data_IF_817388089158
#
_entry.id   IF_817388089158
#
_cell.length_a   1.000
_cell.length_b   1.000
_cell.length_c   1.000
_cell.angle_alpha   90.00
_cell.angle_beta   90.00
_cell.angle_gamma   90.00
#
_symmetry.space_group_name_H-M   'P 1'
#
loop_
_entity.id
_entity.type
_entity.pdbx_description
1 polymer ?
#
# COMPACT_ATOMS: atom_id res chain seq x y z
N UNK A 1 13.46 -3.61 -6.62
CA UNK A 1 13.08 -2.51 -6.31
C UNK A 1 11.65 -2.22 -6.62
N UNK A 2 10.71 -1.41 -6.00
CA UNK A 2 9.45 -1.14 -6.68
C UNK A 2 9.82 0.05 -7.73
N UNK A 3 9.42 0.28 -8.84
CA UNK A 3 9.63 0.93 -9.45
C UNK A 3 8.09 2.07 -9.57
N UNK A 4 7.34 1.54 -9.52
CA UNK A 4 5.65 2.40 -9.16
C UNK A 4 6.14 3.20 -8.24
N UNK A 5 6.95 3.45 -7.49
CA UNK A 5 7.05 4.37 -6.42
C UNK A 5 8.23 5.22 -6.68
N UNK A 6 9.06 5.17 -7.12
CA UNK A 6 10.23 5.96 -7.85
C UNK A 6 10.07 7.57 -7.75
N UNK A 7 9.29 7.59 -8.66
CA UNK A 7 8.87 9.18 -8.86
C UNK A 7 8.89 10.10 -6.94
N UNK A 8 8.44 8.85 -6.12
CA UNK A 8 8.30 10.02 -4.50
C UNK A 8 9.24 10.22 -3.91
N UNK A 9 10.39 9.10 -4.24
CA UNK A 9 11.33 8.71 -3.14
C UNK A 9 12.41 10.71 -3.53
N UNK A 10 12.04 11.01 -4.33
CA UNK A 10 12.64 12.24 -4.86
C UNK A 10 11.50 13.67 -4.60
N UNK A 11 10.94 13.31 -3.90
CA UNK A 11 9.70 14.48 -4.39
C UNK A 11 10.13 14.96 -3.20
N UNK A 12 9.66 16.49 -3.57
CA UNK A 12 10.00 17.25 -2.20
C UNK A 12 8.52 17.68 -1.57
N UNK A 13 7.25 17.36 -1.66
CA UNK A 13 6.49 17.59 -1.38
C UNK A 13 6.54 16.43 0.14
N UNK A 14 5.84 17.45 1.14
CA UNK A 14 6.06 16.98 2.56
C UNK A 14 5.80 15.62 2.94
N UNK A 15 6.13 14.70 3.66
CA UNK A 15 5.89 13.05 3.80
C UNK A 15 5.33 11.91 2.39
N UNK A 16 5.81 12.39 1.08
CA UNK A 16 5.86 11.96 -0.03
C UNK A 16 6.57 10.51 0.35
N UNK A 17 7.88 10.41 0.27
CA UNK A 17 8.93 9.78 0.39
C UNK A 17 8.48 9.02 1.30
N UNK A 18 8.07 9.34 3.06
CA UNK A 18 8.42 8.56 3.84
C UNK A 18 7.07 7.56 3.67
N UNK A 19 6.34 8.21 3.34
CA UNK A 19 4.72 7.44 3.07
C UNK A 19 5.27 6.32 1.91
N UNK A 20 5.99 6.86 0.47
CA UNK A 20 6.18 5.81 -0.35
C UNK A 20 7.43 4.77 0.03
N UNK A 21 8.26 5.32 0.96
CA UNK A 21 9.52 3.97 1.46
C UNK A 21 8.30 2.95 2.37
N UNK A 22 7.27 3.26 3.14
CA UNK A 22 6.21 2.77 3.59
C UNK A 22 5.85 1.45 3.23
N UNK A 23 5.30 2.34 1.80
CA UNK A 23 4.46 1.04 1.00
C UNK A 23 5.00 0.16 0.46
N UNK A 24 6.32 0.99 0.48
CA UNK A 24 7.62 0.08 -0.74
C UNK A 24 8.35 -1.19 0.20
N UNK A 25 7.99 -0.73 1.56
CA UNK A 25 8.31 -1.94 3.21
C UNK A 25 7.85 -2.96 3.11
N UNK A 26 6.18 -2.76 2.89
CA UNK A 26 5.27 -3.54 3.08
C UNK A 26 5.23 -3.96 2.37
N UNK A 27 5.15 -3.71 1.05
CA UNK A 27 4.95 -4.54 -0.24
C UNK A 27 6.30 -5.63 -0.63
N UNK A 28 7.49 -5.39 -0.08
CA UNK A 28 8.55 -5.63 -0.02
C UNK A 28 8.57 -6.89 0.59
N UNK A 29 8.04 -7.09 1.83
CA UNK A 29 8.17 -7.83 3.12
C UNK A 29 7.01 -9.24 2.17
N UNK A 30 6.15 -8.85 1.44
CA UNK A 30 4.73 -9.99 0.75
C UNK A 30 5.64 -10.04 -0.30
N UNK A 31 6.71 -10.03 -1.23
CA UNK A 31 7.43 -10.51 -2.63
C UNK A 31 8.38 -11.71 -1.85
N UNK A 32 8.90 -11.24 -0.46
CA UNK A 32 9.47 -12.75 -0.27
C UNK A 32 9.16 -14.02 0.53
N UNK A 33 7.65 -14.17 0.10
CA UNK A 33 6.94 -15.07 0.28
C UNK A 33 6.42 -15.36 -1.36
N UNK A 34 6.56 -14.50 -2.30
CA UNK A 34 6.28 -14.18 -3.61
C UNK A 34 4.59 -13.99 -3.84
N UNK A 35 4.61 -13.21 -2.81
CA UNK A 35 2.32 -12.77 -3.25
C UNK A 35 3.11 -11.11 -3.34
N UNK A 36 2.25 -11.06 -4.35
CA UNK A 36 2.19 -9.53 -5.05
C UNK A 36 1.08 -9.12 -5.34
N UNK A 37 0.75 -7.83 -4.83
CA UNK A 37 0.05 -6.61 -4.87
C UNK A 37 -0.67 -6.47 -6.02
N UNK A 38 -2.25 -6.54 -6.15
CA UNK A 38 -2.87 -6.03 -7.45
C UNK A 38 -2.70 -4.80 -7.66
N UNK A 39 -3.37 -4.37 -9.13
CA UNK A 39 -2.89 -3.33 -9.13
C UNK A 39 -4.03 -1.90 -8.96
N UNK A 40 -4.83 -2.60 -8.04
CA UNK A 40 -5.97 -1.97 -7.35
C UNK A 40 -5.03 -1.05 -5.80
N UNK A 41 -4.28 -2.27 -5.33
CA UNK A 41 -3.60 -1.82 -4.36
C UNK A 41 -2.54 -0.98 -4.70
N UNK A 42 -2.04 -0.86 -5.43
CA UNK A 42 -1.01 0.05 -5.83
C UNK A 42 -1.17 1.82 -6.18
N UNK A 43 -2.62 1.92 -6.96
CA UNK A 43 -3.49 2.75 -6.98
C UNK A 43 -3.69 3.64 -5.93
N UNK A 44 -4.13 2.52 -4.89
CA UNK A 44 -4.56 3.21 -3.74
C UNK A 44 -3.10 3.67 -3.01
N UNK A 45 -2.53 3.11 -2.41
CA UNK A 45 -1.08 3.43 -1.93
C UNK A 45 -0.56 4.51 -2.57
N UNK A 46 -0.69 4.93 -4.22
CA UNK A 46 -0.22 6.00 -4.86
C UNK A 46 -1.04 7.07 -4.05
N UNK A 47 -2.55 6.89 -4.26
CA UNK A 47 -3.27 8.04 -3.46
C UNK A 47 -3.19 8.47 -1.94
N UNK A 48 -3.00 7.55 -1.19
CA UNK A 48 -2.39 7.96 0.13
C UNK A 48 -0.73 8.38 0.24
N UNK A 49 0.17 8.40 -0.52
CA UNK A 49 1.18 8.46 -0.83
C UNK A 49 0.77 10.35 -0.82
N UNK A 50 0.22 10.74 -1.88
CA UNK A 50 0.09 11.95 -2.74
C UNK A 50 -0.90 12.81 -1.48
N UNK A 51 -1.39 12.16 -0.04
CA UNK A 51 -1.82 12.91 0.52
C UNK A 51 -3.51 12.99 0.58
N UNK A 52 -3.83 12.29 -0.75
CA UNK A 52 -5.24 12.35 -0.96
C UNK A 52 -6.05 11.19 -0.21
N UNK A 53 -5.60 10.64 0.98
CA UNK A 53 -6.33 9.96 1.75
C UNK A 53 -5.35 9.36 2.55
N UNK A 54 -6.03 9.14 4.15
CA UNK A 54 -4.72 8.47 5.12
C UNK A 54 -4.58 6.95 5.10
N UNK A 55 -3.96 6.73 5.65
CA UNK A 55 -3.50 5.24 6.24
C UNK A 55 -4.02 4.18 6.31
N UNK A 56 -5.21 5.15 7.55
CA UNK A 56 -6.71 4.43 7.44
C UNK A 56 -7.50 4.31 6.41
N UNK A 57 -7.72 4.97 5.61
CA UNK A 57 -8.55 5.03 4.69
C UNK A 57 -8.02 4.40 3.62
N UNK A 58 -6.76 3.88 3.58
CA UNK A 58 -6.49 3.10 2.06
C UNK A 58 -6.80 1.88 2.86
N UNK A 59 -6.47 1.20 3.82
CA UNK A 59 -6.59 -0.06 3.72
C UNK A 59 -8.45 -0.39 4.29
N UNK A 60 -8.98 0.35 4.73
CA UNK A 60 -10.91 0.45 4.39
C UNK A 60 -11.05 0.86 2.81
N UNK A 61 -10.19 0.76 1.82
CA UNK A 61 -10.57 0.55 0.72
C UNK A 61 -10.04 -0.31 0.03
N UNK A 62 -9.34 -1.18 0.68
CA UNK A 62 -8.97 -2.39 0.13
C UNK A 62 -9.58 -3.49 0.56
N UNK A 63 -9.94 -3.29 2.01
CA UNK A 63 -10.59 -3.87 2.67
C UNK A 63 -12.27 -4.21 1.97
N UNK A 64 -12.83 -3.22 1.37
CA UNK A 64 -13.76 -2.77 0.91
C UNK A 64 -14.25 -3.43 -0.30
N UNK A 65 -12.84 -3.31 -1.15
CA UNK A 65 -12.64 -3.90 -2.74
C UNK A 65 -12.89 -5.36 -2.65
N UNK A 66 -12.74 -5.84 -1.54
CA UNK A 66 -12.75 -7.71 -1.92
C UNK A 66 -13.70 -7.87 -1.10
N UNK A 67 -14.13 -6.90 -0.59
CA UNK A 67 -15.57 -7.19 0.26
C UNK A 67 -16.81 -7.61 -0.73
N UNK A 68 -16.65 -6.41 -1.31
CA UNK A 68 -17.92 -5.83 -2.88
C UNK A 68 -17.47 -7.27 -3.71
N UNK A 69 -16.19 -7.16 -4.11
CA UNK A 69 -16.08 -8.30 -5.38
C UNK A 69 -16.01 -9.48 -5.21
N UNK A 70 -17.16 -10.08 -5.42
CA UNK A 70 -16.81 -11.47 -5.16
C UNK A 70 -16.59 -12.05 -6.56
N UNK A 71 -15.61 -11.66 -7.07
CA UNK A 71 -15.19 -11.77 -8.34
C UNK A 71 -13.78 -12.77 -8.13
N UNK A 72 -14.11 -13.55 -9.01
CA UNK A 72 -13.11 -14.57 -8.96
C UNK A 72 -11.76 -14.45 -9.86
N UNK A 73 -12.02 -13.45 -10.47
CA UNK A 73 -10.77 -12.92 -11.31
C UNK A 73 -9.66 -12.49 -10.67
N UNK A 74 -9.56 -12.24 -9.39
CA UNK A 74 -8.67 -11.75 -8.54
C UNK A 74 -7.86 -13.18 -7.45
N UNK A 75 -6.65 -13.27 -8.01
CA UNK A 75 -5.72 -14.01 -7.53
C UNK A 75 -6.06 -14.59 -5.89
N UNK A 76 -5.84 -15.27 -5.31
CA UNK A 76 -6.22 -15.44 -3.68
C UNK A 76 -4.95 -14.77 -3.10
N UNK A 77 -3.66 -15.35 -3.65
CA UNK A 77 -2.60 -14.61 -3.07
C UNK A 77 -2.82 -13.00 -3.23
N UNK A 78 -3.22 -11.91 -4.27
CA UNK A 78 -3.53 -10.81 -4.35
C UNK A 78 -3.78 -10.13 -3.32
N UNK A 79 -5.37 -11.15 -3.01
CA UNK A 79 -5.90 -10.60 -1.63
C UNK A 79 -5.09 -10.58 -0.57
N UNK A 80 -4.67 -11.28 -0.29
CA UNK A 80 -3.40 -11.54 0.75
C UNK A 80 -2.47 -10.59 1.25
N UNK A 81 -1.90 -10.44 0.01
CA UNK A 81 -0.68 -9.42 0.13
C UNK A 81 -1.13 -8.04 -0.26
N UNK A 82 -2.39 -7.50 -0.74
CA UNK A 82 -3.26 -6.47 -0.46
C UNK A 82 -3.58 -5.97 1.11
N UNK A 83 -4.07 -7.03 1.53
CA UNK A 83 -4.82 -6.63 3.01
C UNK A 83 -3.56 -6.57 3.85
N UNK A 84 -2.54 -7.89 3.99
CA UNK A 84 -0.98 -7.70 4.74
C UNK A 84 -0.55 -6.58 4.53
N UNK A 85 -0.24 -5.72 3.27
CA UNK A 85 0.93 -4.67 2.91
C UNK A 85 -0.17 -3.68 3.41
N UNK A 86 -1.36 -3.47 3.28
CA UNK A 86 -2.18 -2.11 3.86
C UNK A 86 -2.25 -1.95 5.52
N UNK A 87 -1.97 -3.20 5.76
CA UNK A 87 -1.88 -3.13 7.96
C UNK A 87 -0.85 -2.70 7.54
N UNK A 88 0.05 -3.46 7.29
CA UNK A 88 1.89 -3.29 7.66
C UNK A 88 2.44 -1.85 7.72
N UNK A 89 1.59 -0.93 6.60
CA UNK A 89 2.08 -0.23 5.83
C UNK A 89 1.56 1.32 7.21
N UNK A 90 -0.03 0.76 7.10
CA UNK A 90 -0.50 1.51 8.39
C UNK A 90 0.01 1.67 9.88
N UNK A 91 1.01 0.57 10.06
CA UNK A 91 1.70 0.16 11.31
C UNK A 91 2.75 1.19 11.10
N UNK A 92 3.36 0.65 10.07
CA UNK A 92 5.02 1.79 9.69
C UNK A 92 4.50 3.29 9.95
N UNK A 93 3.77 3.67 9.33
CA UNK A 93 2.88 5.07 8.87
C UNK A 93 2.53 5.35 10.68
N UNK A 94 2.33 5.09 11.06
CA UNK A 94 1.66 5.26 12.75
C UNK A 94 2.76 5.14 13.28
N UNK A 95 3.70 4.57 13.29
CA UNK A 95 4.97 4.62 13.93
C UNK A 95 6.15 5.45 13.70
N UNK A 96 6.06 6.04 12.48
CA UNK A 96 6.74 7.20 11.91
C UNK A 96 6.45 8.57 12.63
N UNK A 97 4.88 8.77 12.66
CA UNK A 97 4.27 9.84 12.93
C UNK A 97 4.46 10.34 14.74
N UNK A 98 4.97 9.38 15.22
CA UNK A 98 5.18 9.70 16.64
C UNK A 98 6.49 10.59 16.80
N UNK A 99 7.01 10.89 16.11
CA UNK A 99 8.16 12.02 15.98
C UNK A 99 7.53 13.36 15.48
#
# INVERSE_FOLDING_TARGET
MNDEFDKYYEATEPGYRERAIGWATAIGLQDVDGLKPSAYLIKTAKRNIEGEITAAEARKLVDAYYEVKDDHDIPVDAEEADKVAARTNQIILRSSSRF
#
